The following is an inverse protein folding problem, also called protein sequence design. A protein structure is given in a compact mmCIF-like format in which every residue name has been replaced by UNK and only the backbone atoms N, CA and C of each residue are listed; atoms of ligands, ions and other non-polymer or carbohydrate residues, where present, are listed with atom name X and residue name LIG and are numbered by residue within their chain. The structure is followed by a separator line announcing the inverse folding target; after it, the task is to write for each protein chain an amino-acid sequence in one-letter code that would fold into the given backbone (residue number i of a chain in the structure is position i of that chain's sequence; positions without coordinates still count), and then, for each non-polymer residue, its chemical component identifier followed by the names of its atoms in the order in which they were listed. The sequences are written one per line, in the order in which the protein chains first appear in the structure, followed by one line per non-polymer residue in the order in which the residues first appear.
data_IF_641269137614
#
_entry.id   IF_641269137614
#
_cell.length_a   1.000
_cell.length_b   1.000
_cell.length_c   1.000
_cell.angle_alpha   90.00
_cell.angle_beta   90.00
_cell.angle_gamma   90.00
#
_symmetry.space_group_name_H-M   'P 1'
#
loop_
_entity.id
_entity.type
_entity.pdbx_description
1 polymer ?
#
# COMPACT_ATOMS: atom_id res chain seq x y z
N UNK A 1 -29.55 27.26 11.50
CA UNK A 1 -29.53 26.87 13.28
C UNK A 1 -29.53 25.36 13.13
N UNK A 2 -29.92 25.07 12.12
CA UNK A 2 -29.87 23.25 12.31
C UNK A 2 -28.28 22.51 12.37
N UNK A 3 -27.35 22.95 11.80
CA UNK A 3 -25.94 22.83 11.82
C UNK A 3 -25.39 22.80 13.99
N UNK A 4 -25.57 24.18 14.04
CA UNK A 4 -25.48 24.17 15.38
C UNK A 4 -25.90 23.01 16.59
N UNK A 5 -27.00 22.87 16.25
CA UNK A 5 -27.81 21.56 16.97
C UNK A 5 -27.50 20.48 17.01
N UNK A 6 -26.83 19.91 15.76
CA UNK A 6 -25.86 18.60 15.26
C UNK A 6 -24.75 18.76 15.73
N UNK A 7 -23.83 19.65 15.81
CA UNK A 7 -22.58 20.01 16.20
C UNK A 7 -22.71 19.97 18.02
N UNK A 8 -23.81 20.49 18.59
CA UNK A 8 -24.08 20.16 19.92
C UNK A 8 -24.38 18.95 20.61
N UNK A 9 -25.30 18.81 19.95
CA UNK A 9 -25.50 16.70 20.05
C UNK A 9 -24.59 16.15 19.79
N UNK A 10 -24.08 16.04 18.88
CA UNK A 10 -22.70 15.27 18.55
C UNK A 10 -21.28 15.32 19.76
N UNK A 11 -21.34 16.83 19.92
CA UNK A 11 -20.72 16.95 21.53
C UNK A 11 -20.94 16.30 22.56
N UNK A 12 -22.13 16.49 22.97
CA UNK A 12 -22.57 15.96 24.25
C UNK A 12 -22.27 13.89 24.31
N UNK A 13 -22.59 13.78 22.78
CA UNK A 13 -22.33 12.05 23.16
C UNK A 13 -21.11 12.09 23.38
N UNK A 14 -20.08 12.74 22.45
CA UNK A 14 -18.39 12.32 22.67
C UNK A 14 -18.16 12.61 24.01
N UNK A 15 -18.63 13.86 24.88
CA UNK A 15 -18.67 14.14 26.12
C UNK A 15 -18.56 12.91 26.88
N UNK A 16 -20.09 12.19 27.17
CA UNK A 16 -20.36 11.26 27.53
C UNK A 16 -19.86 10.00 27.20
N UNK A 17 -18.99 10.00 25.99
CA UNK A 17 -18.15 8.12 25.93
C UNK A 17 -16.46 8.89 26.28
N UNK A 18 -16.46 10.01 26.31
CA UNK A 18 -15.09 10.30 26.44
C UNK A 18 -14.05 9.30 27.11
N UNK A 19 -14.40 9.21 28.46
CA UNK A 19 -13.83 8.16 29.17
C UNK A 19 -13.86 6.61 28.72
N UNK A 20 -14.69 6.39 28.10
CA UNK A 20 -14.53 4.73 27.44
C UNK A 20 -13.21 4.81 26.37
N UNK A 21 -13.35 6.42 25.33
CA UNK A 21 -12.46 6.30 23.90
C UNK A 21 -11.21 6.54 24.87
N UNK A 22 -10.89 7.38 25.34
CA UNK A 22 -9.18 7.94 26.08
C UNK A 22 -8.38 6.63 26.30
N UNK A 23 -7.64 6.53 25.44
CA UNK A 23 -6.59 5.51 25.23
C UNK A 23 -6.72 4.24 24.38
N UNK A 24 -8.09 4.23 23.71
CA UNK A 24 -8.45 3.14 22.89
C UNK A 24 -7.29 3.15 21.55
N UNK A 25 -7.26 1.55 21.25
CA UNK A 25 -6.32 1.56 20.11
C UNK A 25 -7.10 1.01 19.18
N UNK A 26 -6.91 0.85 18.00
CA UNK A 26 -7.47 0.23 16.55
C UNK A 26 -6.78 -1.05 16.68
N UNK A 27 -7.06 -2.47 16.42
CA UNK A 27 -6.29 -3.39 16.10
C UNK A 27 -7.24 -4.03 15.12
N UNK A 28 -5.99 -3.20 13.79
CA UNK A 28 -6.07 -3.60 12.21
C UNK A 28 -4.97 -4.48 12.01
N UNK A 29 -6.15 -5.68 10.86
CA UNK A 29 -5.17 -6.78 10.80
C UNK A 29 -4.98 -6.50 9.17
N UNK A 30 -4.88 -5.39 8.45
CA UNK A 30 -4.10 -5.46 7.00
C UNK A 30 -3.55 -3.97 7.19
N UNK A 31 -2.84 -3.74 6.21
CA UNK A 31 -1.71 -2.60 5.99
C UNK A 31 -1.94 -2.52 4.56
N UNK A 32 -2.04 -1.47 4.24
CA UNK A 32 -1.54 -0.38 2.56
C UNK A 32 -0.29 0.19 3.00
N UNK A 33 0.73 -0.39 2.20
CA UNK A 33 2.08 0.66 2.49
C UNK A 33 1.89 2.20 1.60
N UNK A 34 2.53 2.91 1.81
CA UNK A 34 2.19 4.45 1.41
C UNK A 34 3.82 4.74 1.39
N UNK A 35 4.38 5.04 0.14
CA UNK A 35 5.90 5.74 0.01
C UNK A 35 5.90 6.93 -0.94
N UNK A 36 6.42 7.62 0.01
CA UNK A 36 6.43 9.04 -0.56
C UNK A 36 7.70 8.94 -1.66
N UNK A 37 8.31 8.31 -1.65
CA UNK A 37 9.78 8.14 -2.57
C UNK A 37 9.93 7.54 -3.81
N UNK A 38 8.46 6.59 -3.61
CA UNK A 38 7.89 5.70 -4.49
C UNK A 38 7.26 6.33 -5.29
N UNK A 39 6.27 7.29 -4.12
CA UNK A 39 5.45 8.78 -4.89
C UNK A 39 6.45 9.29 -6.19
N UNK A 40 7.55 9.49 -5.74
CA UNK A 40 8.54 10.90 -6.49
C UNK A 40 9.33 10.02 -7.31
N UNK A 41 9.37 9.01 -7.67
CA UNK A 41 10.10 8.43 -8.80
C UNK A 41 9.01 7.86 -9.60
N UNK A 42 7.64 7.13 -9.21
CA UNK A 42 6.19 7.57 -10.38
C UNK A 42 5.95 8.98 -10.85
N UNK A 43 6.20 10.20 -10.25
CA UNK A 43 5.89 11.38 -10.96
C UNK A 43 7.33 11.34 -11.69
N UNK A 44 8.25 11.30 -11.54
CA UNK A 44 9.73 11.71 -12.57
C UNK A 44 9.43 10.63 -13.44
N UNK A 45 8.75 9.40 -13.48
CA UNK A 45 9.02 8.35 -14.44
C UNK A 45 7.44 7.56 -14.68
N UNK A 46 6.54 8.55 -14.87
CA UNK A 46 5.32 8.31 -14.95
C UNK A 46 4.76 7.27 -15.91
N UNK A 47 5.75 6.70 -17.00
CA UNK A 47 5.44 6.11 -17.79
C UNK A 47 3.80 5.40 -18.57
N UNK A 48 3.01 5.70 -17.90
CA UNK A 48 1.85 5.66 -18.40
C UNK A 48 0.94 7.03 -17.75
N UNK A 49 0.20 7.88 -18.63
CA UNK A 49 -0.47 9.34 -17.28
C UNK A 49 -1.78 8.92 -17.21
N UNK A 50 -2.11 7.41 -17.46
CA UNK A 50 -3.44 7.51 -16.92
C UNK A 50 -3.34 6.61 -15.28
N UNK A 51 -1.85 6.36 -14.99
CA UNK A 51 -1.28 5.41 -13.70
C UNK A 51 -0.80 7.08 -12.75
N UNK A 52 -1.69 6.89 -11.45
CA UNK A 52 -1.54 7.26 -10.20
C UNK A 52 -0.94 6.79 -9.39
N UNK A 53 -0.11 6.31 -8.71
CA UNK A 53 0.01 5.66 -7.20
C UNK A 53 -0.62 5.74 -6.34
N UNK A 54 -1.36 7.45 -5.94
CA UNK A 54 -1.87 7.53 -5.14
C UNK A 54 -3.53 7.24 -5.31
N UNK A 55 -3.48 7.29 -6.03
CA UNK A 55 -4.89 6.46 -6.71
C UNK A 55 -5.05 4.94 -6.41
N UNK A 56 -3.69 4.27 -6.86
CA UNK A 56 -3.51 3.00 -6.83
C UNK A 56 -3.98 2.54 -5.07
N UNK A 57 -2.74 3.21 -4.49
CA UNK A 57 -2.94 3.15 -2.75
C UNK A 57 -4.31 3.33 -2.44
N UNK A 58 -5.09 4.28 -2.90
CA UNK A 58 -6.02 4.33 -2.35
C UNK A 58 -7.27 3.68 -2.50
N UNK A 59 -7.15 2.76 -3.89
CA UNK A 59 -8.30 1.90 -4.14
C UNK A 59 -8.27 0.86 -3.13
N UNK A 60 -6.92 0.18 -3.16
CA UNK A 60 -6.16 -0.57 -2.39
C UNK A 60 -7.00 -0.53 -0.97
N UNK A 61 -7.08 0.61 -0.23
CA UNK A 61 -7.43 0.86 0.52
C UNK A 61 -8.88 1.02 0.92
N UNK A 62 -9.40 1.71 0.21
CA UNK A 62 -11.10 1.73 -0.30
C UNK A 62 -11.96 0.61 -0.15
N UNK A 63 -11.10 -0.20 -0.68
CA UNK A 63 -11.91 -1.84 -1.14
C UNK A 63 -11.46 -2.56 0.57
N UNK A 64 -10.41 -2.35 1.35
CA UNK A 64 -10.55 -3.22 2.46
C UNK A 64 -11.25 -2.54 3.55
N UNK A 65 -11.33 -1.15 3.46
CA UNK A 65 -12.82 -0.39 4.43
C UNK A 65 -13.94 -0.75 4.21
N UNK A 66 -14.01 -1.00 2.76
CA UNK A 66 -15.48 -1.04 2.15
C UNK A 66 -16.51 -2.85 2.42
N UNK A 67 -14.97 -3.73 2.23
CA UNK A 67 -14.83 -4.75 3.12
C UNK A 67 -15.04 -4.84 4.70
N UNK A 68 -15.39 -3.46 5.06
CA UNK A 68 -15.50 -3.78 6.79
C UNK A 68 -14.04 -3.82 7.21
N UNK A 69 -13.01 -4.34 6.38
CA UNK A 69 -11.69 -4.79 7.43
C UNK A 69 -10.76 -3.65 7.82
N UNK A 70 -10.75 -3.57 9.02
CA UNK A 70 -9.70 -2.46 9.92
C UNK A 70 -8.82 -2.57 8.74
N UNK A 71 -7.77 -1.17 8.23
CA UNK A 71 -6.60 -1.27 7.80
C UNK A 71 -6.07 -0.17 8.06
N UNK A 72 -4.37 -0.25 8.49
CA UNK A 72 -3.82 0.95 7.96
C UNK A 72 -3.45 1.51 7.41
N UNK A 73 -2.47 2.69 7.20
CA UNK A 73 -1.63 3.10 6.38
C UNK A 73 -0.24 3.15 6.82
N UNK A 74 0.44 2.63 5.88
CA UNK A 74 2.17 2.37 6.89
C UNK A 74 3.28 2.85 6.14
N UNK A 75 4.41 3.52 6.27
CA UNK A 75 5.42 3.19 5.65
C UNK A 75 6.32 2.07 5.48
N UNK A 76 6.97 2.12 4.24
CA UNK A 76 7.99 1.15 3.84
C UNK A 76 9.05 -0.03 5.60
N UNK A 77 9.04 1.44 6.24
CA UNK A 77 9.74 0.94 7.39
C UNK A 77 9.08 0.76 8.12
N UNK A 78 7.95 0.55 8.68
CA UNK A 78 7.56 0.09 9.73
C UNK A 78 6.66 -1.35 9.92
N UNK A 79 7.00 -1.46 11.28
CA UNK A 79 6.82 -3.17 11.68
C UNK A 79 5.43 -3.39 11.01
N UNK A 80 5.84 -5.01 10.39
CA UNK A 80 5.05 -5.59 9.98
C UNK A 80 4.26 -6.77 10.22
N UNK A 81 4.75 -7.50 11.63
CA UNK A 81 4.43 -8.14 12.60
C UNK A 81 3.06 -8.46 12.78
N UNK A 82 2.71 -6.46 13.24
CA UNK A 82 0.81 -6.95 13.53
C UNK A 82 0.10 -7.07 12.59
N UNK A 83 0.44 -7.28 11.31
CA UNK A 83 -0.29 -7.69 10.24
C UNK A 83 -0.36 -8.77 9.83
N UNK A 84 -1.81 -9.03 9.63
CA UNK A 84 -1.75 -10.57 8.44
C UNK A 84 -1.53 -10.43 7.23
N UNK A 85 -2.13 -9.17 7.02
CA UNK A 85 -2.16 -8.77 5.29
C UNK A 85 -1.12 -7.48 4.93
N UNK A 86 -0.53 -7.63 4.09
CA UNK A 86 0.01 -6.15 3.73
C UNK A 86 0.17 -6.05 2.00
N UNK A 87 -0.45 -5.06 1.50
CA UNK A 87 -0.53 -4.49 0.50
C UNK A 87 0.62 -3.45 0.02
N UNK A 88 1.35 -4.22 -0.68
CA UNK A 88 2.96 -3.13 -1.44
C UNK A 88 2.89 -2.36 -2.68
N UNK A 89 1.59 -1.68 -2.79
CA UNK A 89 1.35 -1.09 -3.86
C UNK A 89 2.58 -0.29 -4.72
N UNK A 90 2.92 -0.94 -6.16
CA UNK A 90 3.75 -0.08 -6.92
C UNK A 90 4.89 0.10 -6.53
N UNK A 91 5.76 -0.56 -5.86
CA UNK A 91 6.97 -0.07 -4.80
C UNK A 91 8.40 -0.44 -5.79
N UNK A 92 8.48 0.68 -6.77
CA UNK A 92 9.35 0.30 -7.50
C UNK A 92 10.66 0.43 -7.74
N UNK A 93 10.93 1.36 -6.04
CA UNK A 93 12.21 1.44 -5.56
C UNK A 93 12.68 0.36 -4.49
N UNK A 94 13.60 -0.32 -4.46
CA UNK A 94 13.65 -1.39 -3.09
C UNK A 94 15.17 -0.86 -2.47
N UNK A 95 14.94 -1.09 -0.96
CA UNK A 95 16.67 -1.45 -0.54
C UNK A 95 16.04 -2.93 0.05
N UNK A 96 17.88 -3.34 0.00
CA UNK A 96 17.79 -4.97 0.52
C UNK A 96 17.15 -5.15 1.74
N UNK A 97 17.17 -3.90 2.65
CA UNK A 97 16.57 -4.24 3.82
C UNK A 97 14.99 -4.69 3.81
N UNK A 98 14.74 -3.49 2.88
CA UNK A 98 13.10 -3.77 2.89
C UNK A 98 12.75 -4.48 2.16
N UNK A 99 13.55 -5.49 0.94
CA UNK A 99 13.58 -7.18 0.58
C UNK A 99 13.41 -8.01 1.58
N UNK A 100 14.22 -8.12 2.46
CA UNK A 100 15.01 -9.25 3.50
C UNK A 100 13.49 -9.07 4.80
N UNK A 101 12.99 -7.36 4.83
CA UNK A 101 11.91 -8.03 5.93
C UNK A 101 10.19 -8.18 5.10
N UNK A 102 10.31 -7.97 4.04
CA UNK A 102 9.19 -8.46 3.12
C UNK A 102 9.14 -9.85 2.90
N UNK A 103 10.56 -10.60 2.85
CA UNK A 103 10.51 -12.00 2.94
C UNK A 103 10.45 -12.78 4.55
N UNK A 104 11.05 -11.97 5.59
CA UNK A 104 10.38 -12.66 6.79
C UNK A 104 9.30 -12.47 7.29
N UNK A 105 8.61 -11.25 6.72
CA UNK A 105 7.03 -11.44 6.73
C UNK A 105 6.36 -12.38 6.62
N UNK A 106 6.62 -12.74 4.97
CA UNK A 106 5.76 -13.69 4.15
C UNK A 106 6.32 -15.12 5.12
N UNK A 107 7.48 -15.19 5.43
CA UNK A 107 8.05 -16.92 5.98
C UNK A 107 7.44 -16.91 7.92
N UNK A 108 7.17 -15.86 8.34
CA UNK A 108 6.54 -15.76 9.50
C UNK A 108 4.36 -16.22 9.23
N UNK A 109 4.29 -16.27 8.10
CA UNK A 109 3.02 -16.58 7.67
C UNK A 109 2.27 -15.38 7.41
N UNK A 110 2.99 -14.12 7.07
CA UNK A 110 2.33 -13.05 6.75
C UNK A 110 2.01 -13.14 5.33
N UNK A 111 1.16 -12.60 4.87
CA UNK A 111 0.62 -12.27 3.08
C UNK A 111 1.25 -10.89 2.57
N UNK A 112 1.88 -10.80 1.81
CA UNK A 112 2.23 -9.69 0.95
C UNK A 112 1.50 -9.72 -0.41
N UNK A 113 0.80 -8.68 -0.58
CA UNK A 113 0.21 -8.24 -1.19
C UNK A 113 1.21 -7.49 -2.51
N UNK A 114 1.94 -7.70 -3.86
CA UNK A 114 2.52 -6.69 -4.58
C UNK A 114 1.59 -6.79 -5.92
N UNK A 115 2.12 -5.58 -6.89
CA UNK A 115 1.86 -5.77 -8.05
C UNK A 115 2.48 -5.50 -8.91
N UNK A 116 2.18 -4.85 -9.93
CA UNK A 116 2.82 -4.34 -11.34
C UNK A 116 3.27 -3.38 -10.63
N UNK A 117 4.68 -2.99 -11.43
CA UNK A 117 5.69 -1.82 -11.21
C UNK A 117 6.36 -2.27 -9.74
N UNK A 118 6.50 -2.99 -8.81
CA UNK A 118 7.11 -2.75 -7.77
C UNK A 118 8.65 -4.03 -8.23
N UNK A 119 9.73 -3.69 -7.59
CA UNK A 119 10.89 -4.10 -7.45
C UNK A 119 11.98 -3.92 -8.96
N UNK A 120 11.41 -3.01 -9.61
CA UNK A 120 11.80 -2.29 -11.27
C UNK A 120 13.02 -1.73 -10.80
N UNK A 121 13.86 -1.25 -9.60
CA UNK A 121 14.32 -0.57 -9.62
C UNK A 121 15.24 -0.77 -8.28
N UNK A 122 16.50 -0.14 -8.33
CA UNK A 122 17.43 -0.05 -6.82
C UNK A 122 16.66 1.29 -6.21
N UNK A 123 17.38 1.58 -5.10
CA UNK A 123 16.90 2.41 -4.27
C UNK A 123 17.10 3.49 -4.30
N UNK A 124 18.47 3.69 -5.44
CA UNK A 124 19.08 4.71 -6.01
C UNK A 124 18.44 5.08 -7.37
N UNK A 125 17.48 4.48 -7.83
CA UNK A 125 16.09 5.14 -8.90
C UNK A 125 17.31 4.35 -9.90
N UNK A 126 18.15 3.68 -10.37
CA UNK A 126 18.81 2.95 -11.26
C UNK A 126 17.53 1.52 -11.66
N UNK A 127 17.62 0.69 -12.40
CA UNK A 127 17.01 -0.08 -13.09
C UNK A 127 17.63 -1.19 -12.71
N UNK A 128 16.99 -2.48 -12.18
CA UNK A 128 17.75 -3.43 -11.71
C UNK A 128 17.79 -4.24 -12.35
N UNK A 129 19.45 -5.30 -12.73
CA UNK A 129 19.63 -6.13 -13.58
C UNK A 129 19.04 -7.23 -13.43
N UNK A 130 18.05 -7.19 -12.47
CA UNK A 130 17.42 -9.00 -11.97
C UNK A 130 16.04 -9.18 -12.66
N UNK A 131 15.93 -10.19 -13.52
CA UNK A 131 14.25 -10.50 -13.97
C UNK A 131 13.77 -9.55 -13.15
N UNK A 132 12.44 -9.09 -13.61
CA UNK A 132 11.48 -8.57 -12.90
C UNK A 132 10.04 -9.87 -12.78
N UNK A 133 10.04 -9.59 -11.15
CA UNK A 133 9.49 -8.49 -10.28
C UNK A 133 11.05 -8.07 -9.18
N UNK A 134 12.47 -8.34 -10.33
CA UNK A 134 13.54 -8.11 -9.41
C UNK A 134 14.03 -8.61 -8.47
N UNK A 135 14.23 -7.88 -7.23
CA UNK A 135 14.46 -8.62 -5.63
C UNK A 135 13.69 -9.42 -4.91
N UNK A 136 11.74 -8.77 -5.47
CA UNK A 136 10.99 -9.63 -4.90
C UNK A 136 10.44 -11.37 -5.95
N UNK A 137 11.19 -11.79 -7.11
CA UNK A 137 10.99 -12.39 -8.19
C UNK A 137 10.94 -13.93 -7.13
N UNK A 138 11.92 -14.30 -5.99
CA UNK A 138 11.92 -15.57 -4.99
C UNK A 138 10.69 -15.36 -4.12
N UNK A 139 10.23 -14.39 -3.66
CA UNK A 139 8.90 -14.17 -2.82
C UNK A 139 7.55 -14.44 -3.74
N UNK A 140 7.59 -13.51 -4.45
CA UNK A 140 6.44 -13.70 -5.54
C UNK A 140 6.18 -15.28 -6.52
N UNK A 141 7.48 -15.82 -6.59
CA UNK A 141 7.54 -17.10 -7.57
C UNK A 141 7.04 -16.87 -8.63
N UNK A 142 7.17 -15.87 -9.60
CA UNK A 142 6.84 -15.50 -10.54
C UNK A 142 8.12 -14.80 -11.74
N UNK A 143 8.22 -14.96 -12.54
CA UNK A 143 9.10 -14.29 -13.79
C UNK A 143 8.19 -13.23 -14.57
N UNK A 144 8.46 -12.12 -14.94
CA UNK A 144 7.88 -11.01 -15.62
C UNK A 144 8.91 -11.07 -16.78
N UNK A 145 8.64 -11.78 -18.46
CA UNK A 145 9.65 -11.24 -19.18
C UNK A 145 9.52 -9.68 -19.69
N UNK A 146 7.99 -9.63 -20.38
CA UNK A 146 7.56 -8.40 -20.76
C UNK A 146 6.85 -7.83 -20.15
N UNK A 147 6.30 -5.95 -20.30
CA UNK A 147 4.82 -5.57 -19.67
C UNK A 147 5.29 -4.08 -20.76
N UNK A 148 4.08 -4.34 -20.61
CA UNK A 148 3.08 -3.12 -21.74
C UNK A 148 2.23 -2.05 -21.06
N UNK A 149 2.46 -1.06 -21.25
CA UNK A 149 1.79 0.22 -21.04
C UNK A 149 0.35 0.34 -21.84
N UNK A 150 -0.63 0.20 -21.11
CA UNK A 150 -1.84 0.01 -21.96
C UNK A 150 -2.30 1.30 -22.88
N UNK A 151 -2.03 1.91 -24.27
CA UNK A 151 -2.42 2.68 -25.01
C UNK A 151 -4.18 3.33 -24.52
N UNK A 152 -3.98 4.41 -24.97
CA UNK A 152 -5.69 5.09 -24.42
C UNK A 152 -6.47 4.51 -24.89
N UNK A 153 -7.60 4.66 -23.84
CA UNK A 153 -9.12 3.26 -24.59
C UNK A 153 -8.78 2.20 -25.02
N UNK A 154 -8.08 1.48 -24.55
CA UNK A 154 -7.20 -0.05 -25.18
C UNK A 154 -7.96 -0.39 -23.38
N UNK A 155 -8.28 -1.64 -23.87
CA UNK A 155 -8.91 -2.28 -22.60
C UNK A 155 -8.38 -4.00 -22.47
N UNK A 156 -8.13 -4.28 -21.61
CA UNK A 156 -7.72 -6.13 -21.75
C UNK A 156 -8.31 -6.83 -20.84
N UNK A 157 -9.55 -7.69 -20.77
CA UNK A 157 -9.68 -8.68 -19.99
C UNK A 157 -9.08 -9.42 -19.26
N UNK A 158 -8.98 -9.36 -18.06
CA UNK A 158 -8.02 -10.07 -16.91
C UNK A 158 -9.08 -11.68 -16.17
#
# INVERSE_FOLDING_TARGET
RRRYREIREAGAEVQRLAARLRGGRLETQAAVIYSYDVLWAHRVQGHNPQFDYKQMVWEQYDCLVRGAVGTDVIGETADFCPYRVIFMPALCMTTEAAVQKAEEYVRQGGTLVLTYRSGIKRWNGQMTEETLPGPFRRLAGIRVEEFDSLNFGRTVPV
#
